data_IF_462826633568
#
_entry.id   IF_462826633568
#
_cell.length_a   1.000
_cell.length_b   1.000
_cell.length_c   1.000
_cell.angle_alpha   90.00
_cell.angle_beta   90.00
_cell.angle_gamma   90.00
#
_symmetry.space_group_name_H-M   'P 1'
#
loop_
_entity.id
_entity.type
_entity.pdbx_description
1 polymer ?
#
# COMPACT_ATOMS: atom_id res chain seq x y z
N UNK A 1 33.92 -40.14 -30.08
CA UNK A 1 32.20 -39.89 -31.10
C UNK A 1 31.10 -39.78 -29.96
N UNK A 2 30.59 -39.28 -30.14
CA UNK A 2 29.10 -39.49 -29.25
C UNK A 2 28.51 -40.47 -29.25
N UNK A 3 28.06 -41.09 -27.68
CA UNK A 3 27.35 -42.52 -27.23
C UNK A 3 26.48 -42.54 -27.94
N UNK A 4 26.19 -43.64 -28.26
CA UNK A 4 24.78 -44.25 -29.31
C UNK A 4 23.40 -44.13 -28.65
N UNK A 5 23.41 -43.30 -27.01
CA UNK A 5 22.55 -42.77 -26.54
C UNK A 5 22.28 -41.19 -26.46
N UNK A 6 23.35 -40.56 -27.38
CA UNK A 6 23.64 -39.26 -27.39
C UNK A 6 22.17 -38.33 -27.73
N UNK A 7 21.68 -38.40 -28.85
CA UNK A 7 20.28 -38.18 -29.08
C UNK A 7 19.51 -38.54 -28.15
N UNK A 8 19.47 -39.37 -27.01
CA UNK A 8 18.05 -39.78 -25.68
C UNK A 8 18.60 -38.49 -24.65
N UNK A 9 19.72 -38.28 -24.90
CA UNK A 9 20.45 -37.08 -24.06
C UNK A 9 19.91 -35.68 -24.35
N UNK A 10 19.44 -35.63 -25.52
CA UNK A 10 19.03 -34.54 -26.22
C UNK A 10 17.86 -34.24 -26.38
N UNK A 11 16.92 -35.14 -26.46
CA UNK A 11 15.71 -35.73 -26.56
C UNK A 11 15.08 -35.55 -24.94
N UNK A 12 15.79 -35.80 -24.03
CA UNK A 12 15.63 -36.14 -22.47
C UNK A 12 15.89 -34.38 -22.24
N UNK A 13 16.75 -33.56 -22.29
CA UNK A 13 16.74 -31.81 -21.98
C UNK A 13 15.90 -30.93 -22.79
N UNK A 14 15.52 -31.54 -23.77
CA UNK A 14 14.30 -30.85 -24.56
C UNK A 14 13.19 -31.36 -23.42
N UNK A 15 13.01 -32.17 -23.20
CA UNK A 15 11.54 -32.39 -22.59
C UNK A 15 11.61 -32.13 -21.05
N UNK A 16 12.74 -32.22 -20.23
CA UNK A 16 13.16 -31.52 -19.21
C UNK A 16 12.86 -29.74 -19.22
N UNK A 17 12.98 -29.05 -20.10
CA UNK A 17 13.10 -27.67 -20.51
C UNK A 17 11.55 -27.74 -20.81
N UNK A 18 10.96 -28.22 -21.72
CA UNK A 18 9.64 -27.85 -21.90
C UNK A 18 8.32 -28.28 -20.14
N UNK A 19 8.88 -29.11 -19.62
CA UNK A 19 8.17 -29.31 -18.77
C UNK A 19 8.33 -27.80 -17.50
N UNK A 20 9.21 -27.52 -17.84
CA UNK A 20 10.29 -26.54 -16.70
C UNK A 20 8.99 -25.13 -16.88
N UNK A 21 9.25 -25.53 -18.73
CA UNK A 21 8.06 -24.04 -19.36
C UNK A 21 6.70 -24.14 -18.97
N UNK A 22 6.30 -25.59 -18.73
CA UNK A 22 4.78 -25.81 -18.69
C UNK A 22 4.55 -25.08 -16.99
N UNK A 23 5.60 -25.49 -16.40
CA UNK A 23 5.18 -25.41 -15.15
C UNK A 23 4.90 -24.21 -14.56
N UNK A 24 5.88 -23.42 -14.88
CA UNK A 24 5.73 -21.90 -15.12
C UNK A 24 4.83 -21.07 -15.38
N UNK A 25 4.22 -21.52 -16.86
CA UNK A 25 2.82 -21.18 -17.36
C UNK A 25 1.81 -21.54 -16.63
N UNK A 26 1.95 -22.58 -15.92
CA UNK A 26 0.88 -23.27 -14.90
C UNK A 26 0.83 -22.32 -13.53
N UNK A 27 1.73 -21.98 -13.11
CA UNK A 27 1.79 -21.15 -12.11
C UNK A 27 1.89 -19.85 -12.59
N UNK A 28 2.08 -19.51 -13.35
CA UNK A 28 1.52 -17.58 -14.03
C UNK A 28 0.06 -17.71 -14.11
N UNK A 29 -0.78 -19.10 -14.40
CA UNK A 29 -1.35 -18.80 -14.71
C UNK A 29 -2.80 -18.77 -13.46
N UNK A 30 -2.26 -19.71 -12.46
CA UNK A 30 -2.86 -19.77 -11.48
C UNK A 30 -2.88 -18.39 -9.89
N UNK A 31 -1.92 -17.71 -10.63
CA UNK A 31 -1.67 -16.86 -9.95
C UNK A 31 -1.56 -15.39 -10.49
N UNK A 32 -2.34 -15.16 -11.79
CA UNK A 32 -3.21 -14.35 -12.60
C UNK A 32 -3.68 -13.36 -11.11
N UNK A 33 -4.25 -13.70 -10.43
CA UNK A 33 -5.31 -12.89 -9.81
C UNK A 33 -4.24 -12.15 -8.42
N UNK A 34 -3.50 -12.73 -8.11
CA UNK A 34 -2.65 -13.11 -7.23
C UNK A 34 -1.61 -11.45 -6.65
N UNK A 35 -2.51 -10.75 -5.51
CA UNK A 35 -2.29 -9.35 -5.57
C UNK A 35 -0.34 -9.93 -5.41
N UNK A 36 0.54 -8.40 -6.33
CA UNK A 36 1.87 -8.65 -6.00
C UNK A 36 2.95 -9.63 -6.97
N UNK A 37 2.26 -10.70 -7.61
CA UNK A 37 2.61 -11.57 -8.03
C UNK A 37 3.47 -10.80 -9.49
N UNK A 38 4.06 -11.65 -9.68
CA UNK A 38 5.27 -11.23 -10.88
C UNK A 38 5.44 -12.40 -11.91
N UNK A 39 4.92 -12.09 -13.35
CA UNK A 39 4.78 -13.36 -14.31
C UNK A 39 6.65 -13.38 -14.08
N UNK A 40 6.64 -15.05 -14.43
CA UNK A 40 8.00 -15.37 -14.33
C UNK A 40 8.28 -16.55 -15.84
N UNK A 41 9.45 -16.25 -16.41
CA UNK A 41 9.79 -16.94 -17.40
C UNK A 41 10.95 -17.27 -17.43
N UNK A 42 10.90 -18.92 -18.24
CA UNK A 42 12.02 -19.86 -18.21
C UNK A 42 12.90 -19.44 -19.42
N UNK A 43 14.02 -19.08 -18.45
CA UNK A 43 15.47 -18.57 -19.86
C UNK A 43 15.91 -19.93 -19.97
N UNK A 44 16.19 -20.46 -21.20
CA UNK A 44 16.68 -21.20 -22.09
C UNK A 44 17.95 -21.28 -22.49
N UNK A 45 19.18 -21.94 -22.90
CA UNK A 45 19.81 -21.57 -23.45
C UNK A 45 20.56 -23.22 -24.00
N UNK A 46 20.92 -22.83 -25.82
CA UNK A 46 21.30 -24.24 -26.18
C UNK A 46 22.68 -24.70 -25.58
N UNK A 47 22.92 -26.00 -25.09
CA UNK A 47 24.25 -26.51 -24.70
C UNK A 47 24.87 -26.80 -25.27
N UNK A 48 26.28 -26.18 -24.92
CA UNK A 48 27.40 -26.13 -25.40
C UNK A 48 27.54 -28.26 -26.48
N UNK A 49 27.90 -27.59 -27.85
CA UNK A 49 27.85 -28.23 -29.00
C UNK A 49 29.07 -29.41 -28.86
N UNK A 50 29.15 -30.77 -28.89
CA UNK A 50 30.27 -31.56 -28.97
C UNK A 50 30.56 -31.55 -29.88
N UNK A 51 32.23 -31.08 -29.80
CA UNK A 51 33.00 -31.38 -31.10
C UNK A 51 33.21 -32.60 -31.92
N UNK A 52 32.71 -33.05 -33.18
CA UNK A 52 32.78 -34.35 -33.30
C UNK A 52 34.06 -34.23 -34.48
N UNK A 53 34.71 -35.48 -34.52
CA UNK A 53 35.70 -35.52 -35.32
C UNK A 53 35.50 -36.13 -36.50
N UNK A 54 34.11 -35.96 -37.27
CA UNK A 54 33.73 -35.86 -38.32
C UNK A 54 33.34 -35.11 -39.11
N UNK A 55 32.99 -35.05 -40.31
CA UNK A 55 32.86 -34.04 -41.72
C UNK A 55 31.96 -32.95 -41.19
N UNK A 56 31.12 -33.21 -40.49
CA UNK A 56 29.71 -32.14 -40.26
C UNK A 56 30.51 -31.47 -38.69
N UNK A 57 32.08 -31.49 -38.30
CA UNK A 57 32.21 -30.79 -37.30
C UNK A 57 31.84 -30.97 -35.58
N UNK A 58 30.38 -30.07 -35.12
CA UNK A 58 30.00 -30.28 -34.21
C UNK A 58 28.98 -30.67 -34.00
N UNK A 59 28.54 -31.30 -33.02
CA UNK A 59 27.04 -31.87 -32.83
C UNK A 59 26.53 -31.03 -31.81
N UNK A 60 25.06 -30.68 -32.11
CA UNK A 60 24.27 -29.89 -30.61
C UNK A 60 24.02 -30.88 -30.05
N UNK A 61 24.49 -30.41 -28.47
CA UNK A 61 23.87 -31.44 -27.32
C UNK A 61 22.27 -30.69 -26.57
N UNK A 62 21.47 -30.24 -27.13
CA UNK A 62 20.33 -30.42 -26.68
C UNK A 62 20.26 -28.78 -25.98
N UNK A 63 19.23 -28.51 -25.29
CA UNK A 63 19.21 -27.63 -24.23
C UNK A 63 19.26 -27.15 -22.96
N UNK A 64 19.52 -26.03 -22.25
CA UNK A 64 19.64 -26.28 -20.43
C UNK A 64 18.45 -24.82 -20.08
N UNK A 65 18.15 -25.40 -19.00
CA UNK A 65 17.44 -24.36 -18.56
C UNK A 65 18.64 -23.77 -17.01
N UNK A 66 18.33 -22.20 -17.54
CA UNK A 66 19.44 -21.50 -16.90
C UNK A 66 18.78 -21.52 -15.33
N UNK A 67 17.64 -20.50 -15.79
CA UNK A 67 16.94 -19.96 -14.72
C UNK A 67 15.35 -19.58 -14.99
N UNK A 68 14.57 -19.40 -13.57
CA UNK A 68 13.55 -18.99 -14.01
C UNK A 68 13.27 -17.38 -13.47
N UNK A 69 12.83 -16.44 -13.96
CA UNK A 69 12.93 -15.38 -13.90
C UNK A 69 12.38 -14.57 -13.67
N UNK A 70 11.84 -13.30 -13.32
CA UNK A 70 10.75 -12.34 -12.62
C UNK A 70 10.91 -11.27 -14.20
N UNK A 71 9.23 -11.27 -14.42
CA UNK A 71 9.27 -9.96 -15.91
C UNK A 71 9.15 -8.80 -15.06
N UNK A 72 10.18 -8.11 -14.57
CA UNK A 72 10.09 -7.21 -14.01
C UNK A 72 10.85 -5.64 -14.05
N UNK A 73 10.39 -4.42 -14.57
CA UNK A 73 10.96 -3.50 -15.09
C UNK A 73 11.66 -2.24 -13.12
N UNK A 74 12.09 -2.26 -13.27
CA UNK A 74 12.91 -1.46 -11.65
C UNK A 74 12.30 -0.42 -11.88
N UNK A 75 12.77 0.84 -13.03
CA UNK A 75 11.93 2.43 -12.96
C UNK A 75 10.58 2.07 -12.46
N UNK A 76 9.69 1.44 -13.23
CA UNK A 76 8.18 0.99 -12.73
C UNK A 76 7.89 0.99 -11.71
N UNK A 77 8.75 -0.18 -10.88
CA UNK A 77 8.46 -0.60 -9.40
C UNK A 77 8.59 0.49 -8.75
N UNK A 78 10.17 1.74 -8.45
CA UNK A 78 10.27 2.70 -7.73
C UNK A 78 9.38 3.50 -8.26
N UNK A 79 8.80 4.81 -9.28
CA UNK A 79 7.45 5.18 -9.21
C UNK A 79 5.87 4.58 -8.55
N UNK A 80 5.80 3.20 -8.71
CA UNK A 80 4.81 2.96 -8.14
C UNK A 80 4.82 3.02 -6.62
N UNK A 81 6.07 2.58 -5.82
CA UNK A 81 6.28 2.90 -4.77
C UNK A 81 6.06 4.37 -3.95
N UNK A 82 6.98 5.54 -4.61
CA UNK A 82 7.12 6.54 -4.65
C UNK A 82 5.33 7.17 -4.36
N UNK A 83 4.44 6.53 -5.85
CA UNK A 83 3.20 7.42 -6.10
C UNK A 83 2.20 6.66 -4.55
N UNK A 84 2.62 5.15 -4.48
CA UNK A 84 1.80 4.41 -3.17
C UNK A 84 1.77 5.03 -1.43
N UNK A 85 3.42 5.59 -1.47
CA UNK A 85 3.60 6.62 -0.18
C UNK A 85 2.90 7.01 -0.28
N UNK A 86 2.67 8.63 -1.04
CA UNK A 86 2.32 9.87 -1.49
C UNK A 86 0.51 9.99 -1.42
N UNK A 87 -0.03 8.38 -1.55
CA UNK A 87 -1.14 8.23 -1.69
C UNK A 87 -1.51 7.96 -0.47
N UNK A 88 -0.68 6.97 0.11
CA UNK A 88 -1.58 7.19 2.03
C UNK A 88 -0.99 8.36 2.03
N UNK A 89 -0.53 9.31 2.12
CA UNK A 89 0.12 10.76 3.28
C UNK A 89 -1.79 11.56 2.51
N UNK A 90 -1.77 11.78 1.01
CA UNK A 90 -3.49 12.04 1.01
C UNK A 90 -4.46 11.57 1.16
N UNK A 91 -4.75 10.70 1.30
CA UNK A 91 -5.72 9.78 1.41
C UNK A 91 -6.09 10.16 3.04
N UNK A 92 -5.07 9.83 4.42
CA UNK A 92 -5.43 10.15 5.45
C UNK A 92 -5.74 11.64 5.70
N UNK A 93 -4.78 12.98 5.16
CA UNK A 93 -5.24 14.33 4.87
C UNK A 93 -6.63 14.78 4.66
N UNK A 94 -7.01 13.72 3.52
CA UNK A 94 -8.49 13.78 2.86
C UNK A 94 -9.55 13.75 4.21
N UNK A 95 -8.88 12.35 4.75
CA UNK A 95 -10.20 11.57 5.76
C UNK A 95 -10.16 12.68 6.82
N UNK A 96 -9.18 13.31 7.47
CA UNK A 96 -9.16 13.92 8.46
C UNK A 96 -9.66 15.68 8.03
N UNK A 97 -9.19 16.10 7.25
CA UNK A 97 -10.01 18.03 6.44
C UNK A 97 -11.49 17.03 6.83
N UNK A 98 -11.77 16.36 6.06
CA UNK A 98 -13.59 15.81 5.75
C UNK A 98 -14.16 16.27 7.11
N UNK A 99 -13.62 14.93 7.91
CA UNK A 99 -13.81 14.71 9.34
C UNK A 99 -14.10 16.28 10.21
N UNK A 100 -13.15 16.97 10.29
CA UNK A 100 -13.43 18.12 10.71
C UNK A 100 -14.30 18.81 9.93
N UNK A 101 -14.20 19.15 8.74
CA UNK A 101 -15.25 20.09 8.00
C UNK A 101 -16.61 19.60 8.94
N UNK A 102 -16.93 18.38 8.23
CA UNK A 102 -18.46 17.62 8.90
C UNK A 102 -18.57 17.79 10.29
N UNK A 103 -17.13 18.25 11.28
CA UNK A 103 -17.55 18.79 12.58
C UNK A 103 -18.33 20.22 12.46
N UNK A 104 -17.13 20.69 11.82
CA UNK A 104 -17.58 22.10 11.99
C UNK A 104 -19.26 22.49 10.62
N UNK A 105 -19.88 21.54 10.09
CA UNK A 105 -20.92 21.39 9.52
C UNK A 105 -21.61 22.98 9.01
N UNK A 106 -20.86 23.59 8.86
CA UNK A 106 -21.01 25.47 8.55
C UNK A 106 -21.39 25.24 6.82
N UNK A 107 -22.72 24.80 6.37
CA UNK A 107 -23.53 24.62 5.41
C UNK A 107 -24.30 26.23 4.86
N UNK A 108 -24.50 27.17 6.23
CA UNK A 108 -24.70 28.52 5.98
C UNK A 108 -26.35 28.30 6.75
N UNK A 109 -26.93 27.02 6.37
CA UNK A 109 -28.11 27.14 7.36
C UNK A 109 -27.93 26.43 9.03
N UNK A 110 -27.19 25.90 8.86
CA UNK A 110 -26.37 25.19 10.31
C UNK A 110 -24.95 25.59 10.59
N UNK A 111 -24.41 24.79 11.62
CA UNK A 111 -23.40 25.48 12.24
C UNK A 111 -22.54 27.02 12.63
N UNK A 112 -21.56 27.36 12.67
CA UNK A 112 -21.33 28.29 13.43
C UNK A 112 -22.01 29.75 13.23
N UNK A 113 -22.18 29.45 11.79
CA UNK A 113 -22.64 30.92 11.09
C UNK A 113 -24.01 31.14 11.49
N UNK A 114 -24.84 30.08 11.80
CA UNK A 114 -26.54 30.34 11.74
C UNK A 114 -26.30 30.60 13.09
N UNK A 115 -25.71 29.79 14.18
CA UNK A 115 -25.89 30.06 15.54
C UNK A 115 -24.73 31.63 15.55
N UNK A 116 -23.91 32.19 15.20
CA UNK A 116 -23.76 33.62 15.89
C UNK A 116 -25.25 34.76 15.15
N UNK A 117 -25.46 34.21 13.52
CA UNK A 117 -26.02 35.35 13.12
C UNK A 117 -27.46 35.26 13.91
N UNK A 118 -28.10 34.40 14.65
CA UNK A 118 -29.03 33.98 15.55
C UNK A 118 -29.29 34.75 16.64
N UNK A 119 -27.74 34.79 16.95
CA UNK A 119 -27.11 35.48 18.90
C UNK A 119 -27.47 36.79 18.07
N UNK A 120 -26.60 37.14 17.22
CA UNK A 120 -26.63 38.24 16.84
C UNK A 120 -27.90 39.19 16.55
N UNK A 121 -29.03 38.75 15.89
CA UNK A 121 -30.41 39.02 15.80
C UNK A 121 -31.36 39.36 17.14
N UNK A 122 -30.70 38.46 17.74
CA UNK A 122 -31.34 38.19 19.55
C UNK A 122 -30.80 39.90 20.06
N UNK A 123 -29.90 40.15 19.97
CA UNK A 123 -28.95 41.41 20.36
C UNK A 123 -29.70 42.49 20.10
N UNK A 124 -29.72 42.76 18.16
CA UNK A 124 -30.62 44.03 18.18
C UNK A 124 -31.83 43.79 18.56
N UNK A 125 -32.52 42.63 18.71
CA UNK A 125 -33.78 42.66 19.68
C UNK A 125 -33.75 43.07 20.82
N UNK A 126 -32.77 42.99 21.65
CA UNK A 126 -32.62 43.84 22.81
C UNK A 126 -31.88 45.38 22.68
N UNK A 127 -31.65 45.76 21.56
CA UNK A 127 -31.24 47.10 21.54
C UNK A 127 -32.75 47.82 21.11
N UNK A 128 -33.28 47.36 20.57
CA UNK A 128 -34.11 47.64 19.61
C UNK A 128 -36.05 47.68 20.69
N UNK A 129 -35.67 46.84 21.86
CA UNK A 129 -36.92 46.76 22.92
C UNK A 129 -35.95 46.27 24.16
N UNK A 130 -35.23 46.99 24.74
CA UNK A 130 -34.63 46.79 26.23
C UNK A 130 -35.17 46.75 27.45
N UNK A 131 -36.26 46.94 27.11
CA UNK A 131 -37.91 46.89 28.70
C UNK A 131 -38.40 45.21 28.37
N UNK A 132 -38.24 44.47 27.45
CA UNK A 132 -38.61 43.33 26.61
C UNK A 132 -38.21 42.13 27.57
N UNK A 133 -38.37 41.48 28.75
CA UNK A 133 -37.63 40.30 28.92
C UNK A 133 -37.81 39.30 28.27
N UNK A 134 -38.64 39.15 27.47
CA UNK A 134 -38.87 38.53 26.10
C UNK A 134 -37.62 38.07 25.37
N UNK A 135 -37.41 39.91 25.51
CA UNK A 135 -35.75 39.57 24.09
C UNK A 135 -34.87 39.23 24.52
N UNK A 136 -34.88 39.85 26.06
CA UNK A 136 -33.75 39.12 26.77
C UNK A 136 -33.67 37.86 26.92
N UNK A 137 -33.99 37.10 27.03
CA UNK A 137 -34.47 35.56 27.20
C UNK A 137 -34.09 35.20 26.19
N UNK A 138 -34.68 35.42 24.96
CA UNK A 138 -33.90 34.79 23.71
C UNK A 138 -32.24 35.34 23.41
N UNK A 139 -32.13 36.21 23.77
CA UNK A 139 -30.89 36.61 23.50
C UNK A 139 -29.87 35.62 24.61
N UNK A 140 -30.32 35.40 26.08
CA UNK A 140 -29.32 34.20 26.55
C UNK A 140 -29.40 33.21 26.23
N UNK A 141 -30.91 32.26 25.47
CA UNK A 141 -30.67 31.35 24.81
C UNK A 141 -30.32 31.08 23.72
N UNK A 142 -29.68 32.02 22.82
CA UNK A 142 -29.10 32.50 21.62
C UNK A 142 -27.44 32.39 21.99
N UNK A 143 -27.35 33.06 23.29
CA UNK A 143 -25.67 33.19 23.61
C UNK A 143 -25.58 31.63 24.48
N UNK A 144 -26.51 31.33 25.21
CA UNK A 144 -26.15 29.56 25.42
C UNK A 144 -26.18 28.37 24.54
N UNK A 145 -26.86 28.42 23.01
CA UNK A 145 -26.59 27.96 22.05
C UNK A 145 -25.14 28.02 21.87
N UNK A 146 -24.72 29.21 21.59
CA UNK A 146 -23.35 29.00 20.70
C UNK A 146 -22.22 29.00 21.57
N UNK A 147 -22.77 28.90 22.89
CA UNK A 147 -21.60 28.10 24.25
C UNK A 147 -21.91 26.56 24.43
N UNK A 148 -22.98 25.91 23.81
CA UNK A 148 -23.03 24.67 23.61
C UNK A 148 -22.75 24.19 22.57
N UNK A 149 -22.69 24.88 21.57
CA UNK A 149 -21.94 24.50 19.84
C UNK A 149 -20.47 24.16 20.21
N UNK A 150 -19.41 25.71 20.85
CA UNK A 150 -18.39 24.95 20.58
C UNK A 150 -17.53 24.16 22.32
N UNK A 151 -18.50 23.66 23.16
CA UNK A 151 -18.64 22.49 23.87
C UNK A 151 -18.48 21.17 23.59
N UNK A 152 -20.04 21.32 22.69
CA UNK A 152 -19.89 19.80 21.49
C UNK A 152 -18.69 19.87 20.56
N UNK A 153 -18.34 21.16 19.59
CA UNK A 153 -17.42 21.07 18.98
C UNK A 153 -16.00 20.59 19.35
N UNK A 154 -15.68 21.04 20.81
CA UNK A 154 -14.13 20.59 21.47
C UNK A 154 -14.52 19.21 22.33
N UNK A 155 -15.76 18.60 22.14
CA UNK A 155 -15.69 17.26 22.76
C UNK A 155 -15.51 16.79 21.51
N UNK A 156 -15.98 16.63 20.04
CA UNK A 156 -15.94 15.91 18.79
C UNK A 156 -14.49 16.05 18.70
N UNK A 157 -13.61 17.33 18.57
CA UNK A 157 -12.40 17.42 18.58
C UNK A 157 -11.44 16.70 19.29
N UNK A 158 -11.61 16.58 20.78
CA UNK A 158 -11.18 15.41 21.43
C UNK A 158 -11.50 13.82 21.68
N UNK A 159 -12.19 13.53 21.10
CA UNK A 159 -12.43 12.01 21.03
C UNK A 159 -12.40 11.82 19.25
N UNK A 160 -11.64 12.90 18.51
CA UNK A 160 -11.03 12.72 16.80
C UNK A 160 -9.68 12.63 17.26
N UNK A 161 -9.27 13.39 18.13
CA UNK A 161 -7.38 13.11 19.13
C UNK A 161 -7.42 11.82 19.54
N UNK A 162 -8.32 11.12 20.16
CA UNK A 162 -8.08 9.67 20.97
C UNK A 162 -7.83 8.35 19.89
N UNK A 163 -9.26 9.39 19.14
CA UNK A 163 -9.19 7.98 17.78
C UNK A 163 -8.20 8.25 16.80
N UNK A 164 -7.47 9.31 16.58
CA UNK A 164 -6.00 9.68 15.55
C UNK A 164 -4.71 8.67 16.71
N UNK A 165 -4.42 9.16 17.95
CA UNK A 165 -3.63 8.18 18.77
C UNK A 165 -4.08 6.94 18.81
N UNK A 166 -5.58 6.15 18.61
CA UNK A 166 -5.24 5.10 18.73
C UNK A 166 -5.05 4.35 17.15
N UNK A 167 -5.22 5.08 16.00
CA UNK A 167 -5.04 4.32 14.47
C UNK A 167 -3.08 4.55 14.51
N UNK A 168 -2.56 5.26 14.87
CA UNK A 168 -1.36 5.34 14.98
C UNK A 168 -0.34 4.85 15.96
N UNK A 169 -1.20 4.14 16.76
CA UNK A 169 -1.03 3.07 18.00
C UNK A 169 -0.71 1.95 16.88
N UNK A 170 -1.77 1.26 16.84
CA UNK A 170 -2.22 0.53 15.64
C UNK A 170 -1.54 0.39 13.82
N UNK A 171 -1.04 1.05 13.52
CA UNK A 171 -0.06 1.78 12.14
C UNK A 171 1.31 1.10 12.73
N UNK A 172 1.66 1.88 13.82
CA UNK A 172 2.90 1.16 14.80
C UNK A 172 3.22 0.20 14.70
N UNK A 173 2.06 -0.66 15.14
CA UNK A 173 2.04 -2.29 15.99
C UNK A 173 2.07 -3.24 14.09
N UNK A 174 1.27 -2.48 13.30
CA UNK A 174 1.47 -2.77 11.92
C UNK A 174 2.79 -2.97 10.97
N UNK A 175 3.93 -1.72 11.51
CA UNK A 175 4.75 -1.65 10.65
C UNK A 175 5.97 -2.31 11.10
N UNK A 176 5.83 -2.79 12.82
CA UNK A 176 6.73 -3.51 13.45
C UNK A 176 6.83 -4.81 12.84
N UNK A 177 5.15 -5.73 12.84
CA UNK A 177 4.79 -6.77 12.22
C UNK A 177 5.36 -6.74 10.89
N UNK A 178 5.18 -5.80 10.36
CA UNK A 178 5.80 -6.06 8.54
C UNK A 178 7.18 -5.87 8.49
N UNK A 179 8.01 -5.66 9.33
CA UNK A 179 9.35 -5.46 9.68
C UNK A 179 9.83 -6.69 10.29
N UNK A 180 9.40 -7.28 10.68
CA UNK A 180 9.44 -8.50 11.34
C UNK A 180 9.42 -9.69 10.43
N UNK A 181 8.13 -9.96 9.40
CA UNK A 181 8.19 -10.12 8.33
C UNK A 181 8.82 -10.05 6.83
N UNK A 182 9.71 -8.70 6.84
CA UNK A 182 10.42 -8.80 5.97
C UNK A 182 11.84 -9.25 6.49
N UNK A 183 12.41 -9.50 7.68
CA UNK A 183 13.63 -9.79 8.59
C UNK A 183 13.26 -11.47 8.14
N UNK A 184 12.33 -11.74 8.58
CA UNK A 184 12.15 -13.45 7.98
C UNK A 184 12.30 -14.12 6.68
N UNK A 185 11.46 -13.38 5.58
CA UNK A 185 11.53 -13.54 4.69
C UNK A 185 12.92 -13.35 4.19
N UNK A 186 13.67 -12.47 4.20
CA UNK A 186 14.99 -11.94 3.69
C UNK A 186 16.19 -13.17 4.06
N UNK A 187 15.67 -13.55 5.71
CA UNK A 187 16.50 -14.74 5.88
C UNK A 187 16.27 -16.55 5.08
N UNK A 188 15.20 -16.00 4.52
CA UNK A 188 14.67 -17.62 3.46
C UNK A 188 14.70 -17.35 2.49
N UNK A 189 15.03 -15.80 1.96
CA UNK A 189 15.37 -15.89 0.25
C UNK A 189 17.43 -16.10 0.48
N UNK A 190 17.69 -15.87 1.48
CA UNK A 190 19.31 -15.89 1.69
C UNK A 190 19.50 -17.75 1.11
N UNK A 191 18.76 -18.14 2.49
CA UNK A 191 18.91 -19.78 2.06
C UNK A 191 19.07 -20.09 0.75
N UNK A 192 17.73 -20.38 0.13
CA UNK A 192 17.14 -20.55 -1.13
C UNK A 192 18.56 -20.06 -1.71
N UNK A 193 19.07 -18.87 -2.14
CA UNK A 193 20.00 -18.16 -2.89
C UNK A 193 21.35 -18.83 -2.93
N UNK A 194 21.78 -19.20 -1.73
CA UNK A 194 22.95 -20.14 -1.12
C UNK A 194 22.79 -21.33 -2.21
N UNK A 195 22.04 -21.96 -2.34
CA UNK A 195 21.84 -22.67 -3.60
C UNK A 195 21.91 -22.81 -5.14
N UNK A 196 21.82 -21.26 -5.58
CA UNK A 196 21.78 -20.92 -6.78
C UNK A 196 20.80 -20.57 -7.26
N UNK A 197 19.32 -21.26 -6.61
CA UNK A 197 18.12 -21.18 -7.23
C UNK A 197 17.90 -19.54 -7.05
N UNK A 198 16.63 -19.11 -7.60
CA UNK A 198 15.94 -17.58 -7.40
C UNK A 198 14.78 -17.76 -6.69
N UNK A 199 15.01 -16.91 -5.73
CA UNK A 199 13.31 -17.26 -4.89
C UNK A 199 12.53 -15.79 -5.25
N UNK A 200 12.12 -16.08 -6.30
CA UNK A 200 11.06 -15.69 -6.77
C UNK A 200 9.47 -15.06 -6.30
N UNK A 201 8.64 -15.78 -5.92
CA UNK A 201 7.47 -15.48 -5.12
C UNK A 201 8.21 -15.04 -3.15
N UNK A 202 9.15 -15.38 -2.45
CA UNK A 202 9.54 -14.78 -1.50
C UNK A 202 9.95 -13.53 -1.82
N UNK A 203 10.39 -12.81 -3.11
CA UNK A 203 11.03 -11.66 -3.29
C UNK A 203 9.60 -10.64 -3.48
N UNK A 204 8.73 -11.11 -4.44
CA UNK A 204 7.55 -10.98 -4.34
C UNK A 204 6.90 -10.04 -3.34
N UNK A 205 6.92 -10.90 -2.29
CA UNK A 205 6.23 -10.79 -1.15
C UNK A 205 6.86 -10.01 -0.35
N UNK A 206 7.78 -9.93 -0.31
CA UNK A 206 8.74 -8.63 0.90
C UNK A 206 8.90 -7.60 -0.41
N UNK A 207 8.67 -7.36 -1.49
CA UNK A 207 8.26 -6.03 -2.05
C UNK A 207 6.75 -6.22 -1.81
N UNK A 208 6.04 -6.68 -1.77
CA UNK A 208 4.61 -6.00 -1.54
C UNK A 208 4.49 -5.60 0.17
N UNK A 209 5.35 -6.40 1.19
CA UNK A 209 5.64 -5.93 2.85
C UNK A 209 6.15 -4.39 2.47
N UNK A 210 7.41 -4.43 1.24
CA UNK A 210 7.75 -2.64 1.72
C UNK A 210 6.98 -1.94 1.33
N UNK A 211 5.98 -1.87 0.45
CA UNK A 211 5.12 -0.53 -0.38
C UNK A 211 4.07 -0.95 0.43
N UNK A 212 3.55 -1.80 1.05
CA UNK A 212 2.56 -1.81 2.44
C UNK A 212 4.09 -0.87 3.72
N UNK A 213 4.55 -1.07 4.13
CA UNK A 213 5.23 -0.39 5.03
C UNK A 213 5.73 0.71 4.65
N UNK A 214 6.40 1.54 3.80
CA UNK A 214 5.97 2.73 3.26
C UNK A 214 4.89 3.51 3.47
N UNK A 215 3.65 2.51 2.47
CA UNK A 215 2.27 3.48 2.71
C UNK A 215 2.22 3.98 4.06
N UNK A 216 2.16 2.53 4.80
CA UNK A 216 1.64 3.15 6.62
C UNK A 216 2.11 4.40 7.29
N UNK A 217 3.75 4.22 6.98
CA UNK A 217 4.98 5.06 7.41
C UNK A 217 4.52 6.50 7.18
N UNK A 218 4.31 6.51 5.62
CA UNK A 218 3.94 8.20 5.52
C UNK A 218 2.45 8.81 5.91
N UNK A 219 1.62 7.67 5.69
CA UNK A 219 0.33 7.75 6.58
C UNK A 219 0.13 8.30 8.34
N UNK A 220 1.21 7.92 9.13
CA UNK A 220 2.16 7.93 10.29
C UNK A 220 2.10 9.32 10.46
N UNK A 221 3.40 9.77 9.59
CA UNK A 221 4.08 10.88 9.57
C UNK A 221 2.86 11.74 9.12
N UNK A 222 1.68 12.60 8.69
CA UNK A 222 0.88 13.29 8.42
C UNK A 222 -0.31 13.19 9.33
N UNK A 223 -0.41 11.88 10.09
CA UNK A 223 -1.40 11.95 11.01
C UNK A 223 -0.47 13.37 12.35
N UNK A 224 0.65 12.88 12.66
CA UNK A 224 1.46 13.22 13.57
C UNK A 224 1.05 14.63 13.40
N UNK A 225 1.39 14.95 12.42
CA UNK A 225 2.01 16.73 11.79
C UNK A 225 0.51 17.17 11.80
N UNK A 226 -0.91 16.75 11.78
CA UNK A 226 -2.38 16.94 11.76
C UNK A 226 -2.87 17.59 13.44
N UNK A 227 -1.92 16.50 14.48
CA UNK A 227 -2.05 16.69 15.82
C UNK A 227 -1.22 18.04 16.79
N UNK A 228 -0.51 18.37 15.41
CA UNK A 228 0.36 19.75 16.00
C UNK A 228 -0.32 21.12 15.20
N UNK A 229 -1.17 21.20 14.90
CA UNK A 229 -1.41 22.40 13.90
C UNK A 229 -2.91 22.27 14.76
#
# INVERSE_FOLDING_TARGET
MPSQFFGLQIAGSGLRASNAALNTTANNISNAQTKGYSRQVVSQEANNALRTFTTYGCAGAGVDTIAIERVRDQFYNVKYWDNNCKYGEYQSKAYYCKTIEDYFNDNGSTGFKSVFDKMSQALQSVVSNASSDHSKQTFISSAKALTDYFNTMYGNLQELQKDVNLEIQQNVDQINSIAEKIATLSKQINVIELSGAKANELRDQTKLDQILRCYLRQKLTDITLALVL
#
